data_IF_427094126468
#
_entry.id   IF_427094126468
#
_cell.length_a   1.000
_cell.length_b   1.000
_cell.length_c   1.000
_cell.angle_alpha   90.00
_cell.angle_beta   90.00
_cell.angle_gamma   90.00
#
_symmetry.space_group_name_H-M   'P 1'
#
loop_
_entity.id
_entity.type
_entity.pdbx_description
1 polymer ?
#
# COMPACT_ATOMS: atom_id res chain seq x y z
N UNK A 1 15.37 7.67 6.21
CA UNK A 1 13.94 6.80 5.70
C UNK A 1 14.48 5.97 5.19
N UNK A 2 13.61 4.82 5.69
CA UNK A 2 13.81 3.48 4.77
C UNK A 2 13.44 3.78 3.60
N UNK A 3 13.63 3.56 2.45
CA UNK A 3 12.17 3.60 1.15
C UNK A 3 12.81 4.64 0.43
N UNK A 4 13.76 5.30 1.09
CA UNK A 4 14.45 6.66 -0.19
C UNK A 4 15.29 6.13 -1.02
N UNK A 5 15.51 5.23 -1.84
CA UNK A 5 15.99 4.40 -2.62
C UNK A 5 15.77 4.83 -3.76
N UNK A 6 15.58 4.56 -5.15
CA UNK A 6 15.29 4.34 -6.15
C UNK A 6 14.97 3.07 -6.73
N UNK A 7 15.35 2.22 -6.21
CA UNK A 7 15.04 0.71 -6.23
C UNK A 7 14.25 0.00 -5.81
N UNK A 8 13.71 0.84 -4.57
CA UNK A 8 12.33 0.87 -3.45
C UNK A 8 11.11 1.39 -3.69
N UNK A 9 10.35 0.52 -4.04
CA UNK A 9 8.93 1.06 -4.06
C UNK A 9 8.48 1.95 -2.88
N UNK A 10 8.20 3.18 -2.20
CA UNK A 10 8.09 3.37 -0.87
C UNK A 10 6.72 3.98 -1.19
N UNK A 11 5.71 3.21 0.04
CA UNK A 11 4.47 3.19 -0.04
C UNK A 11 4.15 4.26 1.18
N UNK A 12 3.21 5.40 0.65
CA UNK A 12 2.49 6.17 1.89
C UNK A 12 1.18 5.46 2.20
N UNK A 13 0.32 5.60 3.23
CA UNK A 13 -0.36 5.55 2.98
C UNK A 13 -1.75 6.90 3.49
N UNK A 14 -2.96 6.29 2.34
CA UNK A 14 -4.05 7.28 2.30
C UNK A 14 -5.54 6.25 1.95
N UNK A 15 -6.41 6.63 2.35
CA UNK A 15 -7.57 6.17 2.20
C UNK A 15 -8.51 6.30 1.45
N UNK A 16 -8.31 6.91 0.94
CA UNK A 16 -9.06 7.86 -0.39
C UNK A 16 -10.46 8.76 0.32
N UNK A 17 -11.16 9.05 -0.11
CA UNK A 17 -11.91 9.85 0.12
C UNK A 17 -13.41 9.42 0.78
N UNK A 18 -13.50 8.32 0.52
CA UNK A 18 -14.13 7.86 1.11
C UNK A 18 -14.36 7.58 2.46
N UNK A 19 -13.14 7.73 3.12
CA UNK A 19 -12.91 7.48 4.66
C UNK A 19 -13.66 8.59 5.46
N UNK A 20 -14.70 8.05 6.49
CA UNK A 20 -15.59 9.68 6.85
C UNK A 20 -14.41 9.94 8.11
N UNK A 21 -13.65 9.19 8.83
CA UNK A 21 -13.06 9.98 9.54
C UNK A 21 -11.82 10.16 9.59
N UNK A 22 -11.41 11.31 8.93
CA UNK A 22 -9.63 12.04 8.19
C UNK A 22 -8.93 12.31 10.15
N UNK A 23 -9.40 12.24 10.56
CA UNK A 23 -8.61 12.84 12.00
C UNK A 23 -7.78 11.46 13.06
N UNK A 24 -8.89 10.08 12.63
CA UNK A 24 -8.24 9.02 12.89
C UNK A 24 -7.67 8.12 11.61
N UNK A 25 -7.61 8.60 10.44
CA UNK A 25 -7.08 7.96 9.24
C UNK A 25 -5.12 7.87 9.11
N UNK A 26 -5.06 6.72 8.98
CA UNK A 26 -3.39 7.26 8.66
C UNK A 26 -3.01 8.08 7.58
N UNK A 27 -3.58 8.74 6.65
CA UNK A 27 -2.95 9.41 6.06
C UNK A 27 -2.46 10.75 7.16
N UNK A 28 -2.78 11.17 8.38
CA UNK A 28 -2.04 12.14 9.74
C UNK A 28 -0.92 11.76 10.02
N UNK A 29 -0.32 10.59 9.90
CA UNK A 29 0.70 10.36 10.41
C UNK A 29 1.59 9.67 9.16
N UNK A 30 1.10 9.34 7.78
CA UNK A 30 2.16 8.74 6.74
C UNK A 30 3.17 9.68 6.47
N UNK A 31 4.40 9.33 6.19
CA UNK A 31 5.38 9.81 5.90
C UNK A 31 5.36 10.54 4.33
N UNK A 32 5.28 12.18 4.46
CA UNK A 32 5.40 12.68 3.36
C UNK A 32 6.83 13.55 2.94
N UNK A 33 7.29 13.38 1.34
CA UNK A 33 7.77 14.11 1.05
C UNK A 33 8.25 15.49 0.72
N UNK A 34 9.39 15.73 0.70
CA UNK A 34 10.39 15.48 -0.33
C UNK A 34 11.70 14.48 0.82
N UNK A 35 11.98 13.50 0.20
CA UNK A 35 13.14 12.92 1.06
C UNK A 35 14.23 13.80 1.09
N UNK A 36 15.19 13.18 1.99
CA UNK A 36 16.71 14.19 1.62
C UNK A 36 16.97 13.97 0.71
N UNK A 37 18.01 14.70 -0.38
CA UNK A 37 18.39 14.31 -1.85
C UNK A 37 17.52 14.84 -2.48
N UNK A 38 16.53 15.51 -2.88
CA UNK A 38 15.08 15.75 -3.14
C UNK A 38 14.35 14.76 -4.33
N UNK A 39 14.60 13.40 -3.93
CA UNK A 39 13.60 12.49 -4.13
C UNK A 39 12.06 12.68 -3.78
N UNK A 40 11.49 12.61 -4.62
CA UNK A 40 9.95 12.43 -4.35
C UNK A 40 9.39 11.55 -3.75
N UNK A 41 8.72 11.37 -2.54
CA UNK A 41 8.31 10.11 -2.02
C UNK A 41 7.39 10.71 -1.67
N UNK A 42 6.50 9.96 -1.01
CA UNK A 42 6.01 8.57 -1.28
C UNK A 42 6.22 8.07 -3.01
N UNK A 43 6.25 6.87 -3.45
CA UNK A 43 6.32 6.27 -5.00
C UNK A 43 4.53 6.36 -4.98
N UNK A 44 3.77 5.57 -4.20
CA UNK A 44 2.17 5.31 -4.41
C UNK A 44 1.80 5.29 -2.94
N UNK A 45 1.06 4.94 -3.06
CA UNK A 45 -0.20 5.10 -1.64
C UNK A 45 -1.49 4.36 -1.76
N UNK A 46 -1.49 3.77 -0.87
CA UNK A 46 -2.90 2.53 -0.49
C UNK A 46 -3.10 2.64 0.88
N UNK A 47 -4.51 2.15 0.99
CA UNK A 47 -5.12 2.24 2.21
C UNK A 47 -4.62 1.42 3.46
N UNK A 48 -4.48 1.76 4.63
CA UNK A 48 -4.17 1.41 6.13
C UNK A 48 -4.68 1.99 6.93
N UNK A 49 -5.97 2.28 7.31
CA UNK A 49 -6.61 2.85 8.23
C UNK A 49 -7.72 1.26 8.48
N UNK A 50 -7.69 0.50 10.07
CA UNK A 50 -8.45 -0.31 10.25
C UNK A 50 -8.75 -1.58 9.08
N UNK A 51 -7.15 -1.86 8.84
CA UNK A 51 -6.94 -3.07 7.85
C UNK A 51 -7.18 -4.37 9.17
N UNK A 52 -8.51 -5.27 8.27
CA UNK A 52 -8.36 -6.59 9.11
C UNK A 52 -7.38 -7.68 8.45
N UNK A 53 -6.64 -8.25 9.31
CA UNK A 53 -5.49 -9.42 8.90
C UNK A 53 -5.99 -10.33 10.15
N UNK A 54 -4.80 -11.71 9.99
CA UNK A 54 -5.12 -12.12 10.58
C UNK A 54 -4.17 -12.25 11.92
N UNK A 55 -4.01 -12.69 12.92
CA UNK A 55 -3.87 -12.38 14.50
C UNK A 55 -2.31 -13.55 14.40
N UNK A 56 -1.42 -12.50 14.63
CA UNK A 56 -0.29 -13.95 15.50
C UNK A 56 -0.76 -13.93 16.68
N UNK A 57 -2.01 -13.57 17.88
CA UNK A 57 -2.64 -14.23 18.97
C UNK A 57 -3.70 -14.99 18.86
N UNK A 58 -3.57 -15.55 17.42
CA UNK A 58 -4.58 -17.04 17.68
C UNK A 58 -4.92 -17.72 18.21
N UNK A 59 -6.20 -18.43 19.10
CA UNK A 59 -5.58 -19.53 19.89
C UNK A 59 -6.66 -20.33 19.33
N UNK A 60 -5.88 -21.90 19.40
CA UNK A 60 -6.60 -23.48 19.11
C UNK A 60 -6.98 -23.52 20.49
N UNK A 61 -8.01 -24.27 20.25
CA UNK A 61 -8.92 -24.82 21.80
C UNK A 61 -8.90 -26.51 21.51
N UNK A 62 -8.84 -27.07 22.57
CA UNK A 62 -8.85 -28.67 22.47
C UNK A 62 -9.85 -29.34 21.61
N UNK A 63 -10.88 -28.21 20.84
CA UNK A 63 -12.05 -28.94 20.46
C UNK A 63 -11.57 -28.32 18.92
N UNK A 64 -10.21 -28.00 18.40
CA UNK A 64 -9.70 -27.32 17.40
C UNK A 64 -10.74 -25.77 16.95
N UNK A 65 -11.10 -25.74 17.77
CA UNK A 65 -11.94 -24.12 17.26
C UNK A 65 -10.97 -23.36 17.74
N UNK A 66 -10.80 -22.10 16.59
CA UNK A 66 -9.95 -20.84 16.06
C UNK A 66 -10.55 -19.90 17.36
N UNK A 67 -9.69 -19.41 18.20
CA UNK A 67 -10.17 -18.24 18.91
C UNK A 67 -9.16 -16.77 18.43
N UNK A 68 -10.13 -15.52 18.42
CA UNK A 68 -9.43 -14.46 17.74
C UNK A 68 -8.28 -14.69 16.78
N UNK A 69 -9.32 -15.07 15.43
CA UNK A 69 -8.25 -15.29 14.14
C UNK A 69 -7.86 -14.05 13.31
N UNK A 70 -8.46 -13.33 13.78
CA UNK A 70 -8.27 -12.01 12.96
C UNK A 70 -7.63 -10.57 14.22
N UNK A 71 -7.18 -9.59 13.27
CA UNK A 71 -7.24 -8.08 14.22
C UNK A 71 -7.23 -6.81 13.28
N UNK A 72 -7.31 -6.21 13.79
CA UNK A 72 -7.21 -4.32 13.09
C UNK A 72 -6.16 -4.01 13.58
N UNK A 73 -5.74 -3.49 12.12
CA UNK A 73 -4.37 -2.60 12.43
C UNK A 73 -4.96 -1.08 11.78
N UNK A 74 -3.92 0.10 11.91
CA UNK A 74 -3.75 0.76 11.41
C UNK A 74 -2.28 1.16 11.15
N UNK A 75 -2.34 0.99 9.65
CA UNK A 75 -0.46 2.25 9.93
C UNK A 75 -0.13 2.13 8.11
N UNK A 76 1.27 3.17 7.88
CA UNK A 76 1.69 2.53 6.49
C UNK A 76 1.97 0.91 6.42
N UNK A 77 2.63 0.52 7.53
CA UNK A 77 2.71 -0.84 7.42
C UNK A 77 1.39 -2.28 6.94
N UNK A 78 0.57 -1.11 7.24
CA UNK A 78 -0.55 -2.06 6.73
C UNK A 78 -0.92 -1.53 5.00
N UNK A 79 -0.59 -0.44 4.95
CA UNK A 79 -0.57 -0.53 2.85
C UNK A 79 0.17 -0.90 2.13
N UNK A 80 1.67 -1.30 2.85
CA UNK A 80 2.94 -1.69 2.06
C UNK A 80 2.32 -3.24 1.45
N UNK A 81 1.57 -4.08 2.47
CA UNK A 81 1.06 -5.58 1.76
C UNK A 81 0.26 -5.85 0.51
N UNK A 82 -0.46 -4.72 0.67
CA UNK A 82 -1.55 -4.46 -0.68
C UNK A 82 -0.72 -4.01 -1.48
N UNK A 83 0.32 -3.09 -1.72
CA UNK A 83 1.26 -3.23 -2.87
C UNK A 83 1.87 -4.28 -3.21
N UNK A 84 2.38 -4.90 -2.06
CA UNK A 84 3.25 -6.15 -2.67
C UNK A 84 2.23 -7.36 -3.12
N UNK A 85 0.94 -7.49 -2.76
CA UNK A 85 -0.06 -8.54 -2.84
C UNK A 85 -0.37 -8.03 -4.92
N UNK A 86 -0.35 -6.72 -4.77
CA UNK A 86 -0.60 -6.66 -6.65
C UNK A 86 0.33 -6.99 -7.34
N UNK A 87 1.87 -6.14 -6.53
CA UNK A 87 3.11 -7.38 -7.50
C UNK A 87 3.11 -8.23 -7.91
N UNK A 88 2.75 -9.56 -7.16
CA UNK A 88 2.51 -10.86 -6.90
C UNK A 88 1.51 -11.34 -8.25
N UNK A 89 0.16 -10.36 -7.80
CA UNK A 89 -0.80 -10.79 -8.93
C UNK A 89 0.02 -10.35 -10.02
N UNK A 90 0.44 -9.46 -10.60
CA UNK A 90 1.40 -9.05 -11.94
C UNK A 90 2.19 -9.98 -12.24
N UNK A 91 3.22 -10.20 -11.56
CA UNK A 91 4.32 -11.74 -12.31
C UNK A 91 3.55 -12.77 -12.41
N UNK A 92 2.48 -12.62 -11.60
CA UNK A 92 1.68 -14.01 -12.14
C UNK A 92 1.17 -13.82 -13.04
N UNK A 93 0.36 -12.90 -13.62
CA UNK A 93 -0.08 -12.50 -14.90
C UNK A 93 0.68 -12.09 -16.21
N UNK A 94 2.18 -11.82 -16.08
CA UNK A 94 3.01 -11.36 -16.60
C UNK A 94 4.68 -12.02 -16.06
N UNK A 95 4.81 -13.37 -16.38
CA UNK A 95 5.77 -13.71 -15.76
C UNK A 95 7.44 -13.55 -16.07
N UNK A 96 7.45 -13.05 -17.26
CA UNK A 96 8.65 -12.06 -17.90
C UNK A 96 8.85 -10.93 -18.07
N UNK A 97 7.90 -10.41 -16.86
CA UNK A 97 8.32 -8.63 -16.48
C UNK A 97 9.37 -8.67 -15.10
N UNK A 98 10.18 -7.75 -15.74
CA UNK A 98 11.74 -7.44 -14.44
C UNK A 98 10.49 -6.80 -13.53
N UNK A 99 11.49 -6.56 -12.86
CA UNK A 99 11.09 -5.68 -10.75
C UNK A 99 10.94 -4.37 -11.83
N UNK A 100 11.31 -3.75 -12.50
CA UNK A 100 11.27 -2.30 -12.98
C UNK A 100 10.25 -2.42 -13.46
N UNK A 101 9.94 -3.31 -14.60
CA UNK A 101 8.77 -3.18 -15.72
C UNK A 101 7.04 -3.15 -14.32
N UNK A 102 7.31 -4.31 -13.19
CA UNK A 102 6.17 -4.09 -12.27
C UNK A 102 6.39 -2.73 -11.55
N UNK A 103 7.13 -2.35 -11.20
CA UNK A 103 7.28 -1.27 -10.47
C UNK A 103 6.30 -0.10 -11.60
N UNK A 104 7.05 -0.19 -12.74
CA UNK A 104 6.27 1.40 -13.58
C UNK A 104 5.04 1.09 -13.88
N UNK A 105 4.49 -0.25 -14.19
CA UNK A 105 3.05 -0.81 -14.04
C UNK A 105 1.99 -0.71 -12.87
N UNK A 106 2.76 -0.55 -11.76
CA UNK A 106 2.22 -0.23 -10.69
C UNK A 106 2.05 1.34 -10.38
N UNK A 107 2.87 2.15 -10.73
CA UNK A 107 3.05 3.53 -10.55
C UNK A 107 2.24 4.45 -11.50
N UNK A 108 1.97 4.18 -13.07
CA UNK A 108 1.29 4.33 -14.35
C UNK A 108 0.15 4.13 -13.91
N UNK A 109 -0.07 3.04 -13.43
CA UNK A 109 -1.96 2.37 -13.15
C UNK A 109 -2.80 3.05 -12.29
N UNK A 110 -1.64 3.97 -11.15
CA UNK A 110 -2.25 4.52 -9.87
C UNK A 110 -3.29 5.29 -10.10
N UNK A 111 -4.20 5.38 -9.51
CA UNK A 111 -5.27 6.35 -8.93
C UNK A 111 -4.84 8.03 -8.87
N UNK A 112 -4.65 8.80 -9.81
CA UNK A 112 -4.36 10.12 -9.17
C UNK A 112 -5.56 10.69 -7.93
N UNK A 113 -5.46 11.54 -6.98
CA UNK A 113 -6.17 11.49 -5.51
C UNK A 113 -6.38 13.58 -6.40
N UNK A 114 -5.76 13.86 -6.79
CA UNK A 114 -5.40 15.71 -6.58
C UNK A 114 -4.89 15.65 -5.73
N UNK A 115 -4.21 15.75 -5.28
CA UNK A 115 -3.40 15.64 -3.77
C UNK A 115 -2.17 16.21 -4.31
N UNK A 116 -1.30 16.76 -3.62
CA UNK A 116 0.07 16.80 -4.01
C UNK A 116 1.03 15.74 -3.97
N UNK A 117 2.35 15.25 -4.42
CA UNK A 117 2.59 14.59 -4.77
C UNK A 117 3.33 13.94 -3.35
N UNK A 118 3.79 14.67 -2.22
CA UNK A 118 4.38 14.73 -1.08
C UNK A 118 3.05 13.77 -0.36
N UNK A 119 2.58 13.65 -0.65
CA UNK A 119 0.73 13.23 0.31
C UNK A 119 0.57 11.69 -0.95
N UNK A 120 0.72 11.45 -2.15
CA UNK A 120 0.30 10.70 -2.73
C UNK A 120 1.00 9.90 -3.73
N UNK A 121 2.23 10.25 -4.14
CA UNK A 121 3.37 10.05 -5.04
C UNK A 121 2.41 10.13 -6.49
N UNK A 122 2.78 9.06 -7.07
CA UNK A 122 1.93 9.07 -8.81
C UNK A 122 0.18 8.38 -8.32
N UNK A 123 -0.05 8.20 -6.85
CA UNK A 123 -1.13 8.01 -6.91
C UNK A 123 -2.17 6.97 -6.03
N UNK A 124 -2.91 6.80 -5.85
CA UNK A 124 -3.91 5.23 -5.20
C UNK A 124 -3.49 4.17 -6.09
N UNK A 125 -3.34 3.06 -5.22
CA UNK A 125 -2.82 1.63 -6.15
C UNK A 125 -4.41 1.58 -6.41
N UNK A 126 -4.47 1.22 -7.79
CA UNK A 126 -5.49 0.40 -8.67
C UNK A 126 -5.04 -0.99 -8.99
N UNK A 127 -5.48 -1.80 -8.62
CA UNK A 127 -4.89 -3.20 -8.97
C UNK A 127 -5.26 -3.86 -10.20
N UNK A 128 -7.01 -3.33 -10.28
CA UNK A 128 -7.79 -4.12 -11.52
C UNK A 128 -6.86 -3.00 -12.68
N UNK A 129 -6.68 -1.77 -12.61
CA UNK A 129 -6.19 -1.10 -13.72
C UNK A 129 -4.63 -1.68 -14.22
N UNK A 130 -4.11 -2.00 -13.19
CA UNK A 130 -2.71 -2.41 -12.96
C UNK A 130 -3.04 -3.64 -13.66
N UNK A 131 -3.50 -4.31 -13.93
CA UNK A 131 -3.90 -5.92 -14.36
C UNK A 131 -4.24 -5.85 -15.74
N UNK A 132 -5.32 -5.13 -15.97
CA UNK A 132 -5.82 -4.69 -17.28
C UNK A 132 -5.32 -4.08 -18.16
N UNK A 133 -4.26 -2.83 -17.58
CA UNK A 133 -3.55 -1.57 -18.60
C UNK A 133 -4.52 -0.83 -19.24
N UNK A 134 -5.83 -0.69 -18.58
CA UNK A 134 -6.92 0.57 -19.13
C UNK A 134 -7.21 1.70 -17.70
#
# INVERSE_FOLDING_TARGET
PQGAGNHVICVGCHDGKHFPDRRNSCESYSGRGPAGNRLRKPDIVSPGTGVVSCSSAFRLTRSRKVLNPYTVKSGTSMSVPAVSGAAALLWEKYPAFTNEQIRERLLFCAQDLGEEWGKQGWGMLDVSRALTGR
#
